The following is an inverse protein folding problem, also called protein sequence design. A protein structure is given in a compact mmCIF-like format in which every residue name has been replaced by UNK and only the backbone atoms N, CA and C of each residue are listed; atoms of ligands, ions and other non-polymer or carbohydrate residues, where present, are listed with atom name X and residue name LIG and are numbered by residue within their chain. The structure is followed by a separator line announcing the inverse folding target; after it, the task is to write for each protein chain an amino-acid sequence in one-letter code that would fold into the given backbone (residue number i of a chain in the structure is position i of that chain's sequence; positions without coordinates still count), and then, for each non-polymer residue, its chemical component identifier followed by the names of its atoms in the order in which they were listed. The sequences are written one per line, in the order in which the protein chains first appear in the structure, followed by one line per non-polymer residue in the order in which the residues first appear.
data_IF_997848492267
#
_entry.id   IF_997848492267
#
_cell.length_a   1.000
_cell.length_b   1.000
_cell.length_c   1.000
_cell.angle_alpha   90.00
_cell.angle_beta   90.00
_cell.angle_gamma   90.00
#
_symmetry.space_group_name_H-M   'P 1'
#
loop_
_entity.id
_entity.type
_entity.pdbx_description
1 polymer ?
#
# COMPACT_ATOMS: atom_id res chain seq x y z
N UNK A 1 7.16 17.87 42.56
CA UNK A 1 6.88 18.98 40.99
C UNK A 1 6.54 17.83 39.38
N UNK A 2 5.32 17.72 38.96
CA UNK A 2 5.33 16.76 37.89
C UNK A 2 5.62 17.63 36.70
N UNK A 3 6.41 16.89 36.13
CA UNK A 3 7.23 17.31 34.81
C UNK A 3 6.05 18.16 33.41
N UNK A 4 7.20 18.98 33.21
CA UNK A 4 6.88 20.05 32.23
C UNK A 4 6.01 19.33 31.13
N UNK A 5 6.35 18.32 30.47
CA UNK A 5 5.70 17.38 29.95
C UNK A 5 4.51 16.88 30.05
N UNK A 6 4.50 16.56 31.60
CA UNK A 6 2.76 16.19 32.22
C UNK A 6 1.49 17.19 32.08
N UNK A 7 2.64 18.39 32.58
CA UNK A 7 1.54 19.38 32.29
C UNK A 7 1.18 19.73 31.18
N UNK A 8 1.97 19.92 30.15
CA UNK A 8 1.52 20.25 28.92
C UNK A 8 0.53 19.10 28.06
N UNK A 9 1.06 17.98 28.17
CA UNK A 9 -0.27 16.87 28.20
C UNK A 9 -2.15 17.04 28.47
N UNK A 10 -1.48 17.43 29.71
CA UNK A 10 -2.85 17.97 30.62
C UNK A 10 -3.59 18.97 30.16
N UNK A 11 -3.00 19.98 29.57
CA UNK A 11 -3.75 21.17 29.36
C UNK A 11 -3.77 20.75 27.99
N UNK A 12 -3.17 19.91 27.17
CA UNK A 12 -3.69 19.77 25.41
C UNK A 12 -5.15 18.89 25.53
N UNK A 13 -5.47 17.94 26.77
CA UNK A 13 -6.24 16.72 27.14
C UNK A 13 -7.27 17.34 27.55
N UNK A 14 -6.96 18.95 28.51
CA UNK A 14 -7.95 19.26 29.00
C UNK A 14 -9.11 20.60 27.69
N UNK A 15 -7.90 20.62 27.23
CA UNK A 15 -8.71 21.45 25.93
C UNK A 15 -9.62 21.00 24.65
N UNK A 16 -8.85 19.76 24.81
CA UNK A 16 -10.03 18.71 23.67
C UNK A 16 -11.15 18.69 24.22
N UNK A 17 -11.11 17.91 25.60
CA UNK A 17 -12.53 17.35 26.32
C UNK A 17 -12.97 18.25 26.72
N UNK A 18 -13.15 19.83 26.56
CA UNK A 18 -13.50 20.66 26.94
C UNK A 18 -14.14 21.19 25.68
N UNK A 19 -13.56 21.32 24.65
CA UNK A 19 -14.34 21.21 22.94
C UNK A 19 -15.46 20.45 22.60
N UNK A 20 -15.15 19.21 23.50
CA UNK A 20 -16.03 17.79 22.94
C UNK A 20 -17.47 18.33 23.97
N UNK A 21 -17.07 18.80 24.95
CA UNK A 21 -18.26 19.47 26.18
C UNK A 21 -18.86 20.70 25.20
N UNK A 22 -18.13 21.31 24.59
CA UNK A 22 -18.76 22.62 23.83
C UNK A 22 -20.15 22.07 22.77
N UNK A 23 -19.50 21.36 22.41
CA UNK A 23 -19.65 20.71 20.94
C UNK A 23 -20.93 19.97 20.90
N UNK A 24 -20.74 18.57 22.29
CA UNK A 24 -21.87 18.27 22.90
C UNK A 24 -23.34 19.11 23.56
N UNK A 25 -22.91 20.10 24.04
CA UNK A 25 -23.99 21.71 24.71
C UNK A 25 -24.40 21.70 23.51
N UNK A 26 -23.48 22.25 22.37
CA UNK A 26 -24.40 22.97 20.97
C UNK A 26 -25.28 21.62 20.34
N UNK A 27 -25.11 20.48 20.43
CA UNK A 27 -26.05 19.66 19.75
C UNK A 27 -27.09 19.39 20.55
N UNK A 28 -27.22 19.55 21.82
CA UNK A 28 -28.48 19.10 22.81
C UNK A 28 -29.36 20.50 22.55
N UNK A 29 -28.44 21.63 22.17
CA UNK A 29 -29.45 23.20 21.79
C UNK A 29 -29.72 22.93 20.78
N UNK A 30 -29.33 22.22 19.64
CA UNK A 30 -29.42 21.82 18.34
C UNK A 30 -30.72 21.21 18.25
N UNK A 31 -30.88 19.62 18.92
CA UNK A 31 -31.87 19.27 19.30
C UNK A 31 -32.93 18.95 19.95
N UNK A 32 -33.08 20.17 21.13
CA UNK A 32 -33.79 21.04 21.45
C UNK A 32 -34.97 21.83 20.62
N UNK A 33 -34.02 22.51 20.13
CA UNK A 33 -34.52 23.60 19.16
C UNK A 33 -34.83 23.23 17.75
N UNK A 34 -34.56 21.62 17.39
CA UNK A 34 -35.27 21.32 16.04
C UNK A 34 -34.23 21.82 14.84
N UNK A 35 -33.36 22.33 14.95
CA UNK A 35 -32.70 23.03 13.92
C UNK A 35 -31.46 22.58 12.94
N UNK A 36 -31.39 21.34 13.56
CA UNK A 36 -31.15 20.02 12.55
C UNK A 36 -32.36 19.38 11.53
N UNK A 37 -32.95 19.90 11.55
CA UNK A 37 -34.24 19.94 10.45
C UNK A 37 -34.70 20.81 9.65
N UNK A 38 -33.89 22.10 9.76
CA UNK A 38 -34.07 23.25 8.84
C UNK A 38 -32.86 22.65 7.27
N UNK A 39 -33.26 23.49 6.29
CA UNK A 39 -32.67 23.03 5.54
C UNK A 39 -30.98 23.82 5.16
N UNK A 40 -30.40 23.35 5.02
CA UNK A 40 -28.89 24.22 5.11
C UNK A 40 -28.50 24.85 3.80
N UNK A 41 -28.20 25.83 4.47
CA UNK A 41 -28.03 26.90 3.16
C UNK A 41 -27.40 26.09 2.37
N UNK A 42 -28.11 27.01 0.97
CA UNK A 42 -27.58 26.32 -0.59
C UNK A 42 -25.78 26.94 -0.40
N UNK A 43 -25.58 28.35 0.18
CA UNK A 43 -23.88 28.67 -0.22
C UNK A 43 -22.93 27.46 0.83
N UNK A 44 -23.65 27.44 1.61
CA UNK A 44 -22.70 26.03 2.51
C UNK A 44 -22.53 24.86 2.13
N UNK A 45 -23.87 24.37 1.41
CA UNK A 45 -23.39 23.35 0.26
C UNK A 45 -22.70 23.69 -0.74
N UNK A 46 -22.72 24.77 -0.97
CA UNK A 46 -21.37 24.83 -2.58
C UNK A 46 -20.23 25.02 -1.93
N UNK A 47 -19.90 25.91 -0.86
CA UNK A 47 -18.70 25.70 -0.14
C UNK A 47 -18.19 24.59 0.31
N UNK A 48 -18.88 23.66 0.78
CA UNK A 48 -18.63 22.28 1.33
C UNK A 48 -18.34 21.94 -0.33
N UNK A 49 -18.93 21.57 -1.00
CA UNK A 49 -18.56 20.79 -2.11
C UNK A 49 -17.39 21.43 -2.96
N UNK A 50 -16.92 22.68 -3.22
CA UNK A 50 -16.03 23.03 -3.49
C UNK A 50 -14.49 23.16 -2.34
N UNK A 51 -14.69 23.41 -1.66
CA UNK A 51 -13.50 23.06 -0.78
C UNK A 51 -13.28 21.28 -0.29
N UNK A 52 -14.44 20.16 -0.65
CA UNK A 52 -14.08 18.94 -1.06
C UNK A 52 -13.13 18.29 -2.31
N UNK A 53 -13.73 19.46 -3.34
CA UNK A 53 -12.96 19.43 -4.26
C UNK A 53 -11.87 19.73 -4.71
N UNK A 54 -11.56 20.87 -3.91
CA UNK A 54 -10.29 21.76 -3.97
C UNK A 54 -9.12 20.81 -3.38
N UNK A 55 -9.62 20.45 -2.31
CA UNK A 55 -8.87 19.27 -1.09
C UNK A 55 -8.51 17.99 -1.97
N UNK A 56 -9.76 17.39 -2.71
CA UNK A 56 -9.22 16.19 -3.53
C UNK A 56 -8.14 16.51 -4.76
N UNK A 57 -7.87 17.82 -5.05
CA UNK A 57 -6.96 18.62 -6.20
C UNK A 57 -5.87 19.27 -5.53
N UNK A 58 -5.55 18.78 -4.28
CA UNK A 58 -4.50 19.70 -3.80
C UNK A 58 -3.30 18.14 -3.74
N UNK A 59 -2.50 19.16 -5.34
CA UNK A 59 -0.86 18.13 -5.27
C UNK A 59 -0.21 18.08 -4.12
N UNK A 60 -0.50 18.71 -2.94
CA UNK A 60 0.87 18.34 -1.85
C UNK A 60 0.23 17.63 -1.25
N UNK A 61 -1.57 16.38 -0.98
CA UNK A 61 -2.01 16.00 -0.43
C UNK A 61 -2.59 14.63 -0.78
N UNK A 62 -2.08 14.66 -2.69
CA UNK A 62 -2.45 13.74 -3.41
C UNK A 62 -0.84 12.68 -3.32
N UNK A 63 -1.10 11.93 -3.37
CA UNK A 63 -0.50 10.61 -3.75
C UNK A 63 0.68 10.35 -4.86
N UNK A 64 0.93 11.69 -5.64
CA UNK A 64 1.75 11.48 -6.71
C UNK A 64 2.93 11.43 -6.36
N UNK A 65 3.41 10.97 -5.25
CA UNK A 65 4.96 10.54 -5.44
C UNK A 65 5.20 9.54 -4.86
N UNK A 66 6.16 8.93 -5.18
CA UNK A 66 6.61 7.41 -4.47
C UNK A 66 8.03 7.63 -3.33
N UNK A 67 7.90 7.01 -2.11
CA UNK A 67 8.77 7.05 -1.50
C UNK A 67 9.79 5.66 -2.00
N UNK A 68 11.27 6.00 -2.35
CA UNK A 68 12.20 4.95 -2.73
C UNK A 68 12.18 3.69 -2.12
N UNK A 69 12.18 3.89 -0.97
CA UNK A 69 11.87 2.72 0.18
C UNK A 69 11.11 1.45 0.15
N UNK A 70 9.57 2.34 0.33
CA UNK A 70 9.15 1.20 0.76
C UNK A 70 7.73 0.96 -1.24
N UNK A 71 8.55 2.08 -1.93
CA UNK A 71 7.77 2.07 -3.12
C UNK A 71 5.66 2.84 -3.43
N UNK A 72 5.62 2.87 -2.22
CA UNK A 72 4.19 2.92 -1.82
C UNK A 72 3.89 4.67 -2.83
N UNK A 73 3.03 4.92 -2.93
CA UNK A 73 2.66 6.19 -3.52
C UNK A 73 2.47 6.68 -2.10
N UNK A 74 2.77 8.78 -2.15
CA UNK A 74 2.64 9.03 -0.98
C UNK A 74 2.41 10.45 -1.38
N UNK A 75 1.15 11.34 -0.50
CA UNK A 75 1.36 12.84 -0.50
C UNK A 75 2.69 12.98 -0.68
N UNK A 76 2.73 14.13 -1.00
CA UNK A 76 4.19 15.25 -1.41
C UNK A 76 4.45 15.62 -0.11
N UNK A 77 3.79 15.72 0.81
CA UNK A 77 4.12 16.36 2.33
C UNK A 77 4.11 15.25 3.45
N UNK A 78 4.42 13.94 2.96
CA UNK A 78 4.72 12.59 3.90
C UNK A 78 5.90 12.28 3.51
N UNK A 79 6.79 13.43 2.25
CA UNK A 79 7.95 12.40 1.68
C UNK A 79 9.16 13.82 1.99
N UNK A 80 9.95 13.35 1.78
CA UNK A 80 11.41 14.19 2.61
C UNK A 80 12.57 13.86 1.63
N UNK A 81 13.12 14.79 1.06
CA UNK A 81 14.02 14.72 0.44
C UNK A 81 15.83 14.27 1.34
N UNK A 82 16.48 12.80 0.62
CA UNK A 82 17.20 12.44 1.38
C UNK A 82 18.84 12.50 0.11
N UNK A 83 19.78 12.75 1.08
CA UNK A 83 21.11 12.09 0.75
C UNK A 83 21.47 10.90 1.04
N UNK A 84 22.27 10.41 0.41
CA UNK A 84 22.92 9.09 0.91
C UNK A 84 23.96 9.40 1.63
N UNK A 85 24.60 10.33 1.75
CA UNK A 85 25.77 10.56 3.38
C UNK A 85 24.81 11.00 4.48
N UNK A 86 23.47 11.22 4.44
CA UNK A 86 22.93 11.08 5.92
C UNK A 86 21.67 10.20 5.98
N UNK A 87 21.54 9.55 5.19
CA UNK A 87 20.70 8.03 5.10
C UNK A 87 21.73 6.94 5.32
N UNK A 88 22.79 6.89 4.89
CA UNK A 88 23.73 5.72 4.73
C UNK A 88 24.25 5.36 6.44
N UNK A 89 24.01 6.13 7.68
CA UNK A 89 24.06 5.80 9.21
C UNK A 89 22.79 5.13 9.15
N UNK A 90 21.60 5.23 9.32
CA UNK A 90 20.22 4.37 9.42
C UNK A 90 20.13 3.05 8.56
N UNK A 91 20.94 3.29 6.99
CA UNK A 91 20.76 1.90 6.99
C UNK A 91 21.91 1.06 7.47
N UNK A 92 22.87 1.61 7.42
CA UNK A 92 23.91 0.53 8.50
C UNK A 92 22.85 -0.35 10.17
N UNK A 93 22.18 0.62 10.75
CA UNK A 93 21.98 0.67 11.93
C UNK A 93 21.11 -1.07 11.20
N UNK A 94 20.01 -0.82 10.33
CA UNK A 94 19.13 -1.80 10.06
C UNK A 94 19.21 -3.00 9.14
N UNK A 95 20.76 -2.59 8.64
CA UNK A 95 21.35 -3.84 7.56
C UNK A 95 21.85 -4.88 8.28
N UNK A 96 21.33 -5.67 9.37
CA UNK A 96 21.68 -6.61 10.07
C UNK A 96 20.46 -7.56 10.19
N UNK A 97 19.44 -6.08 10.26
CA UNK A 97 18.09 -7.33 10.48
C UNK A 97 17.90 -7.66 8.71
N UNK A 98 18.25 -6.87 7.44
CA UNK A 98 18.05 -6.87 6.31
C UNK A 98 18.46 -8.43 5.62
N UNK A 99 17.27 -8.82 4.64
CA UNK A 99 17.32 -9.84 3.92
C UNK A 99 18.23 -9.84 2.94
N UNK A 100 19.09 -10.53 2.21
CA UNK A 100 20.29 -10.87 1.35
C UNK A 100 19.36 -9.85 0.23
N UNK A 101 18.37 -10.09 -0.10
CA UNK A 101 17.72 -9.49 -1.06
C UNK A 101 16.97 -7.78 -0.91
N UNK A 102 16.88 -7.74 0.44
CA UNK A 102 16.58 -6.25 0.94
C UNK A 102 17.95 -5.72 0.70
N UNK A 103 18.80 -6.16 0.83
CA UNK A 103 20.67 -5.02 0.83
C UNK A 103 20.58 -5.14 -0.78
N UNK A 104 20.24 -5.83 -1.54
CA UNK A 104 20.72 -5.61 -2.62
C UNK A 104 19.52 -4.75 -3.17
N UNK A 105 18.44 -4.57 -2.62
CA UNK A 105 17.58 -3.39 -3.08
C UNK A 105 18.38 -1.81 -3.14
N UNK A 106 18.32 -1.93 -1.67
CA UNK A 106 19.67 -0.41 -1.25
C UNK A 106 21.08 -0.52 -2.06
N UNK A 107 21.65 -1.32 -2.43
CA UNK A 107 22.76 -1.57 -3.22
C UNK A 107 22.73 -0.77 -4.61
N UNK A 108 21.57 -0.59 -4.83
CA UNK A 108 20.62 0.49 -6.35
C UNK A 108 21.85 1.50 -6.16
N UNK A 109 22.39 2.26 -7.21
CA UNK A 109 22.49 3.82 -6.76
C UNK A 109 22.08 4.13 -8.32
N UNK A 110 21.10 3.86 -8.85
CA UNK A 110 19.67 4.77 -9.10
C UNK A 110 19.23 5.17 -8.59
N UNK A 111 17.95 4.45 -7.82
CA UNK A 111 17.50 4.60 -6.58
C UNK A 111 17.90 4.93 -5.03
N UNK A 112 19.32 4.90 -5.14
CA UNK A 112 20.29 5.63 -3.82
C UNK A 112 21.45 6.11 -4.40
N UNK A 113 21.74 7.00 -4.95
CA UNK A 113 22.98 7.96 -4.98
C UNK A 113 23.33 7.80 -4.59
N UNK A 114 24.93 7.64 -4.49
CA UNK A 114 25.85 7.64 -3.19
C UNK A 114 26.51 9.21 -3.39
N UNK A 115 26.43 9.38 -4.35
CA UNK A 115 27.40 10.55 -5.20
C UNK A 115 26.72 11.64 -5.89
N UNK A 116 27.00 12.72 -5.84
CA UNK A 116 26.42 13.84 -6.72
C UNK A 116 25.13 15.19 -5.91
N UNK A 117 24.68 15.94 -7.05
CA UNK A 117 23.92 16.50 -6.04
C UNK A 117 22.62 16.00 -6.02
N UNK A 118 22.41 15.21 -7.31
CA UNK A 118 20.82 14.40 -6.71
C UNK A 118 20.66 13.77 -5.41
N UNK A 119 19.22 14.17 -4.63
CA UNK A 119 18.83 13.19 -3.65
C UNK A 119 17.97 12.19 -4.06
N UNK A 120 17.21 11.82 -3.05
CA UNK A 120 16.09 10.52 -3.10
C UNK A 120 15.30 10.69 -2.15
N UNK A 121 13.99 10.40 -2.54
CA UNK A 121 12.27 10.71 -1.86
C UNK A 121 12.17 9.99 -0.85
N UNK A 122 11.91 9.98 0.43
CA UNK A 122 11.65 8.87 1.57
C UNK A 122 10.56 9.47 2.34
N UNK A 123 9.50 8.31 2.33
CA UNK A 123 8.44 8.81 3.16
C UNK A 123 8.86 8.81 4.67
N UNK A 124 8.08 9.70 5.37
CA UNK A 124 7.82 9.79 7.09
C UNK A 124 7.60 8.27 7.35
N UNK A 125 7.35 7.41 7.22
CA UNK A 125 6.59 6.46 8.14
C UNK A 125 7.89 5.60 7.57
N UNK A 126 9.18 5.84 6.74
CA UNK A 126 10.20 4.75 6.40
C UNK A 126 11.26 5.41 7.38
N UNK A 127 11.37 6.63 7.05
CA UNK A 127 11.88 7.38 8.31
C UNK A 127 12.21 7.38 9.32
N UNK A 128 11.13 7.67 10.05
CA UNK A 128 11.01 7.45 11.46
C UNK A 128 11.13 5.94 11.71
N UNK A 129 10.94 5.04 10.59
CA UNK A 129 11.24 3.37 11.38
C UNK A 129 12.89 3.47 11.29
N UNK A 130 13.30 3.11 10.17
CA UNK A 130 14.92 3.39 10.01
C UNK A 130 15.80 4.57 11.21
N UNK A 131 15.31 5.58 11.65
CA UNK A 131 15.39 6.24 12.91
C UNK A 131 15.95 5.28 14.19
N UNK A 132 14.57 4.70 14.38
CA UNK A 132 14.30 4.11 15.64
C UNK A 132 14.65 2.33 15.45
N UNK A 133 15.49 1.93 14.29
CA UNK A 133 16.43 0.45 14.01
C UNK A 133 15.74 0.05 13.15
N UNK A 134 14.43 0.55 13.07
CA UNK A 134 13.62 -0.70 12.70
C UNK A 134 13.01 -0.90 11.01
N UNK A 135 12.83 -1.84 10.63
CA UNK A 135 12.54 -1.89 9.23
C UNK A 135 11.29 -1.46 8.95
N UNK A 136 10.59 -0.38 7.90
CA UNK A 136 9.49 0.22 7.91
C UNK A 136 8.15 -1.12 7.73
N UNK A 137 6.84 -0.61 8.13
CA UNK A 137 6.06 -1.55 8.65
C UNK A 137 5.82 -2.02 6.69
N UNK A 138 5.33 -1.26 6.02
CA UNK A 138 5.18 -1.52 4.47
C UNK A 138 5.93 -2.10 3.90
N UNK A 139 7.60 -2.81 4.39
CA UNK A 139 8.62 -3.23 3.81
C UNK A 139 8.59 -4.46 4.76
N UNK A 140 7.94 -4.56 5.74
CA UNK A 140 7.99 -6.14 6.50
C UNK A 140 7.52 -7.30 5.84
N UNK A 141 6.35 -7.60 4.96
CA UNK A 141 5.86 -8.59 4.14
C UNK A 141 6.38 -8.93 2.69
N UNK A 142 6.52 -7.61 1.61
CA UNK A 142 7.15 -8.55 0.29
C UNK A 142 7.47 -6.71 0.07
N UNK A 143 7.55 -5.49 0.24
CA UNK A 143 8.01 -4.48 -0.96
C UNK A 143 9.68 -4.42 -1.13
N UNK A 144 10.38 -5.18 0.03
CA UNK A 144 11.73 -4.66 -0.16
C UNK A 144 12.47 -5.89 -0.76
N UNK A 145 11.16 -6.68 -1.17
CA UNK A 145 11.72 -8.40 -2.21
C UNK A 145 11.15 -8.58 -3.10
N UNK A 146 10.26 -6.84 -3.66
CA UNK A 146 10.11 -6.75 -5.18
C UNK A 146 11.42 -6.10 -5.63
N UNK A 147 12.32 -5.60 -5.01
CA UNK A 147 13.61 -4.69 -5.76
C UNK A 147 13.20 -3.50 -6.01
N UNK A 148 14.01 -2.79 -6.60
CA UNK A 148 13.78 -1.92 -7.35
C UNK A 148 13.78 -1.56 -8.72
N UNK A 149 12.49 -0.77 -8.91
CA UNK A 149 12.03 -1.02 -10.42
C UNK A 149 12.97 -0.95 -11.69
N UNK A 150 13.88 -0.03 -11.04
CA UNK A 150 15.42 -0.28 -12.06
C UNK A 150 15.52 -1.71 -12.65
N UNK A 151 15.39 -2.27 -11.17
CA UNK A 151 15.61 -3.58 -11.64
C UNK A 151 14.60 -4.83 -12.39
N UNK A 152 13.59 -4.13 -12.85
CA UNK A 152 12.92 -4.92 -13.48
C UNK A 152 13.22 -6.10 -14.20
N UNK A 153 12.78 -7.41 -13.90
CA UNK A 153 13.46 -8.18 -14.17
C UNK A 153 13.70 -8.45 -15.60
N UNK A 154 14.93 -8.48 -16.48
CA UNK A 154 15.50 -8.83 -17.87
C UNK A 154 15.04 -9.79 -18.24
N UNK A 155 13.79 -10.74 -17.72
CA UNK A 155 13.24 -11.73 -18.07
C UNK A 155 11.60 -11.34 -18.38
N UNK A 156 11.28 -10.25 -17.90
CA UNK A 156 10.36 -9.59 -18.00
C UNK A 156 10.04 -7.93 -18.99
N UNK A 157 11.05 -8.15 -19.78
CA UNK A 157 11.89 -6.59 -20.73
C UNK A 157 11.44 -6.49 -21.73
N UNK A 158 10.66 -7.13 -22.21
CA UNK A 158 10.26 -7.23 -23.92
C UNK A 158 8.96 -8.28 -23.67
N UNK A 159 8.35 -8.57 -22.69
CA UNK A 159 6.83 -8.91 -22.63
C UNK A 159 6.25 -7.16 -22.92
N UNK A 160 5.14 -7.51 -23.97
CA UNK A 160 3.97 -6.88 -24.37
C UNK A 160 2.71 -6.82 -22.57
N UNK A 161 1.85 -5.54 -22.65
CA UNK A 161 1.28 -5.51 -21.42
C UNK A 161 0.66 -6.54 -21.17
N UNK A 162 0.42 -7.17 -22.31
CA UNK A 162 -1.12 -8.73 -21.83
C UNK A 162 0.16 -9.83 -21.48
N UNK A 163 1.05 -9.66 -21.66
CA UNK A 163 1.80 -10.90 -21.00
C UNK A 163 2.42 -10.79 -19.85
N UNK A 164 2.64 -9.06 -19.47
CA UNK A 164 3.12 -9.35 -18.44
C UNK A 164 2.12 -9.14 -17.23
N UNK A 165 0.20 -9.13 -17.24
CA UNK A 165 -0.91 -8.86 -17.07
C UNK A 165 -0.75 -10.57 -17.15
N UNK A 166 -0.64 -11.72 -17.93
CA UNK A 166 -1.13 -12.71 -17.80
C UNK A 166 0.05 -13.12 -16.79
N UNK A 167 1.32 -12.92 -16.68
CA UNK A 167 1.97 -13.29 -15.59
C UNK A 167 1.63 -13.08 -14.10
N UNK A 168 0.95 -11.78 -14.10
CA UNK A 168 0.59 -11.34 -13.02
C UNK A 168 -0.88 -11.82 -12.19
N UNK A 169 -1.76 -12.49 -13.38
CA UNK A 169 -2.70 -13.10 -13.25
C UNK A 169 -2.27 -14.64 -12.56
N UNK A 170 -1.15 -15.21 -13.27
CA UNK A 170 -0.79 -16.29 -13.14
C UNK A 170 -0.02 -16.66 -11.47
N UNK A 171 -0.20 -15.67 -10.41
CA UNK A 171 0.21 -15.42 -8.95
C UNK A 171 -0.60 -17.11 -8.64
N UNK A 172 0.08 -18.46 -8.20
CA UNK A 172 -0.70 -19.44 -7.72
C UNK A 172 -1.18 -19.51 -6.34
N UNK A 173 -2.29 -18.87 -6.89
CA UNK A 173 -3.53 -18.74 -5.54
C UNK A 173 -3.89 -20.15 -5.27
N UNK A 174 -3.15 -21.12 -4.51
CA UNK A 174 -3.47 -22.36 -4.08
C UNK A 174 -2.53 -23.54 -3.50
N UNK A 175 -2.62 -23.87 -2.37
CA UNK A 175 -2.38 -25.19 -2.13
C UNK A 175 -3.10 -26.60 -2.21
N UNK A 176 -2.74 -27.46 -2.57
CA UNK A 176 -3.10 -28.90 -2.77
C UNK A 176 -2.76 -29.80 -2.36
N UNK A 177 -2.30 -30.57 -1.30
CA UNK A 177 -1.93 -31.88 -1.50
C UNK A 177 -2.30 -32.99 -2.17
N UNK A 178 -1.80 -33.22 -2.76
CA UNK A 178 -1.88 -34.39 -4.05
C UNK A 178 -2.38 -35.29 -3.00
N UNK A 179 -3.54 -36.61 -2.95
CA UNK A 179 -3.62 -37.30 -2.54
C UNK A 179 -3.62 -38.40 -3.45
N UNK A 180 -2.67 -39.38 -2.64
CA UNK A 180 -2.61 -41.18 -3.72
C UNK A 180 -3.61 -41.39 -2.64
N UNK A 181 -5.16 -42.31 -3.26
CA UNK A 181 -5.71 -42.91 -2.82
C UNK A 181 -5.34 -44.33 -3.71
N UNK A 182 -4.35 -45.14 -2.53
CA UNK A 182 -4.27 -46.49 -2.58
C UNK A 182 -5.31 -47.30 -2.18
N UNK A 183 -6.43 -48.20 -3.20
CA UNK A 183 -7.46 -48.53 -2.90
C UNK A 183 -7.12 -49.96 -2.49
N UNK A 184 -5.50 -50.30 -2.53
CA UNK A 184 -5.35 -51.68 -2.18
C UNK A 184 -4.93 -52.52 -1.16
N UNK A 185 -4.40 -51.02 0.06
CA UNK A 185 -4.33 -51.20 1.61
C UNK A 185 -5.38 -50.82 2.24
N UNK A 186 -6.10 -51.25 3.14
CA UNK A 186 -6.58 -50.68 4.60
C UNK A 186 -5.71 -50.91 5.51
N UNK A 187 -5.59 -49.18 5.82
CA UNK A 187 -4.48 -48.74 6.62
C UNK A 187 -5.31 -48.20 7.80
N UNK A 188 -5.16 -47.91 8.55
CA UNK A 188 -6.06 -47.76 10.12
C UNK A 188 -5.94 -46.16 10.11
N UNK A 189 -6.99 -45.48 9.83
CA UNK A 189 -7.71 -44.58 11.08
C UNK A 189 -6.93 -43.33 11.20
N UNK A 190 -5.79 -42.84 11.38
CA UNK A 190 -5.24 -41.93 11.86
C UNK A 190 -3.95 -41.32 10.67
N UNK A 191 -4.27 -40.23 9.88
CA UNK A 191 -3.43 -39.06 9.55
C UNK A 191 -2.59 -39.74 8.35
N UNK A 192 -2.09 -39.05 7.17
CA UNK A 192 -1.60 -39.51 6.14
C UNK A 192 -0.34 -38.19 6.17
N UNK A 193 1.38 -38.57 6.32
CA UNK A 193 2.17 -37.54 6.12
C UNK A 193 2.16 -37.43 4.51
N UNK A 194 2.66 -36.14 4.48
CA UNK A 194 2.77 -35.81 2.49
C UNK A 194 4.46 -35.04 2.25
N UNK A 195 4.56 -35.70 1.42
CA UNK A 195 6.19 -35.03 0.81
C UNK A 195 5.86 -34.08 -0.18
N UNK A 196 6.64 -33.20 -0.41
CA UNK A 196 6.43 -31.89 -1.11
C UNK A 196 7.74 -32.53 -2.68
N UNK A 197 6.46 -31.51 -3.67
CA UNK A 197 6.22 -31.20 -5.05
C UNK A 197 6.07 -30.47 -5.72
N UNK A 198 6.16 -30.12 -6.38
CA UNK A 198 5.22 -29.37 -7.54
C UNK A 198 4.27 -29.54 -8.89
N UNK A 199 3.22 -29.27 -9.29
CA UNK A 199 2.70 -29.58 -10.60
C UNK A 199 2.14 -28.30 -11.14
N UNK A 200 1.95 -28.08 -12.24
CA UNK A 200 0.82 -27.30 -13.00
C UNK A 200 -0.28 -27.12 -13.66
N UNK A 201 -1.18 -26.76 -13.55
CA UNK A 201 -2.62 -27.63 -14.00
C UNK A 201 -3.19 -25.77 -14.68
N UNK A 202 -4.05 -25.92 -16.13
CA UNK A 202 -4.26 -25.01 -16.21
C UNK A 202 -5.88 -25.40 -16.62
N UNK A 203 -6.77 -24.26 -16.31
CA UNK A 203 -7.97 -24.69 -16.19
C UNK A 203 -8.76 -24.63 -17.78
N UNK A 204 -9.83 -25.93 -17.52
CA UNK A 204 -10.11 -26.17 -19.07
C UNK A 204 -11.22 -25.25 -19.93
N UNK A 205 -11.11 -24.28 -19.32
CA UNK A 205 -12.42 -23.13 -19.81
C UNK A 205 -11.86 -22.02 -20.49
N UNK A 206 -10.75 -21.87 -20.88
CA UNK A 206 -10.87 -20.15 -21.72
C UNK A 206 -11.54 -19.79 -22.15
N UNK A 207 -12.45 -20.03 -22.52
CA UNK A 207 -14.01 -18.70 -22.80
C UNK A 207 -14.68 -18.53 -21.83
N UNK A 208 -15.09 -19.20 -20.67
CA UNK A 208 -15.34 -18.37 -19.56
C UNK A 208 -14.50 -17.10 -19.31
N UNK A 209 -13.08 -17.92 -18.75
CA UNK A 209 -12.08 -16.73 -18.53
C UNK A 209 -11.84 -15.60 -19.28
N UNK A 210 -11.99 -15.55 -20.60
CA UNK A 210 -12.07 -14.27 -21.44
C UNK A 210 -13.23 -13.77 -21.52
N UNK A 211 -14.34 -14.07 -21.41
CA UNK A 211 -15.52 -13.30 -21.09
C UNK A 211 -15.96 -12.63 -19.66
N UNK A 212 -14.89 -12.88 -18.70
CA UNK A 212 -15.03 -12.29 -17.33
C UNK A 212 -14.02 -11.19 -17.31
N UNK A 213 -12.77 -11.48 -17.57
CA UNK A 213 -11.59 -10.82 -16.97
C UNK A 213 -11.55 -9.59 -18.03
N UNK A 214 -11.57 -9.78 -19.39
CA UNK A 214 -11.37 -8.74 -20.28
C UNK A 214 -12.17 -7.83 -20.43
N UNK A 215 -11.99 -6.22 -19.95
CA UNK A 215 -12.90 -5.23 -20.00
C UNK A 215 -14.02 -5.53 -21.04
N UNK A 216 -15.25 -4.94 -21.00
CA UNK A 216 -16.05 -4.78 -21.76
C UNK A 216 -15.77 -3.47 -22.59
N UNK A 217 -14.91 -3.03 -22.86
CA UNK A 217 -14.94 -1.67 -24.14
C UNK A 217 -14.95 -2.20 -25.56
N UNK A 218 -14.25 -3.42 -25.86
CA UNK A 218 -13.81 -4.00 -27.29
C UNK A 218 -15.53 -4.78 -27.79
N UNK A 219 -16.56 -5.59 -27.06
CA UNK A 219 -17.07 -6.12 -26.96
C UNK A 219 -18.37 -5.12 -28.11
N UNK A 220 -18.76 -4.10 -27.51
CA UNK A 220 -19.77 -3.15 -27.89
C UNK A 220 -19.55 -2.09 -28.83
N UNK A 221 -18.31 -2.22 -29.21
CA UNK A 221 -17.67 -1.97 -30.75
C UNK A 221 -17.51 -2.44 -31.26
N UNK A 222 -17.38 -3.56 -31.52
CA UNK A 222 -17.74 -5.14 -32.53
C UNK A 222 -19.23 -5.10 -32.86
N UNK A 223 -19.92 -5.14 -31.81
CA UNK A 223 -21.34 -5.40 -32.35
C UNK A 223 -21.67 -4.10 -32.74
N UNK A 224 -21.56 -2.98 -32.67
CA UNK A 224 -21.38 -1.63 -33.79
C UNK A 224 -20.96 -1.57 -34.91
N UNK A 225 -20.04 -2.50 -35.02
CA UNK A 225 -19.36 -2.57 -36.67
C UNK A 225 -19.58 -3.62 -37.46
N UNK A 226 -20.77 -4.60 -37.04
CA UNK A 226 -21.81 -5.16 -37.81
C UNK A 226 -22.32 -4.90 -39.02
N UNK A 227 -22.22 -4.15 -39.70
CA UNK A 227 -23.33 -3.62 -41.03
C UNK A 227 -24.17 -5.58 -41.04
#
# INVERSE_FOLDING_TARGET
PASPLFQERKKSLHEVLKAMDERWEQRVRDSAGHTWSEPRPRELELETVCDFYNKMHDENTMELTHCVVCYEQKASVDVSDWKWTVFEPLYRQAETRLTRQDREHFACRQCFPREGPDGFSVCQDCSHALEAGKLPRACQVNNLGLGCVHRYPAALRYLTPMEEWLIGMYIPCGWITKFQIDIEKATNGRYRKHKKGHITVFPNDMENLVSKVLPHPMMNELERIHV
#
